data_IF_825543676141
#
_entry.id   IF_825543676141
#
_cell.length_a   1.000
_cell.length_b   1.000
_cell.length_c   1.000
_cell.angle_alpha   90.00
_cell.angle_beta   90.00
_cell.angle_gamma   90.00
#
_symmetry.space_group_name_H-M   'P 1'
#
loop_
_entity.id
_entity.type
_entity.pdbx_description
1 polymer ?
#
# COMPACT_ATOMS: atom_id res chain seq x y z
N UNK A 1 -16.88 -35.75 -58.46
CA UNK A 1 -16.48 -34.45 -57.47
C UNK A 1 -15.36 -35.20 -56.71
N UNK A 2 -14.73 -34.11 -56.40
CA UNK A 2 -13.73 -34.71 -55.20
C UNK A 2 -14.06 -35.45 -53.92
N UNK A 3 -13.86 -36.05 -53.83
CA UNK A 3 -12.27 -36.41 -52.60
C UNK A 3 -13.01 -37.34 -51.27
N UNK A 4 -11.87 -37.90 -50.89
CA UNK A 4 -11.17 -38.36 -49.71
C UNK A 4 -11.56 -37.43 -48.70
N UNK A 5 -11.73 -38.60 -47.11
CA UNK A 5 -10.32 -38.63 -46.47
C UNK A 5 -11.36 -39.54 -45.17
N UNK A 6 -10.78 -40.96 -44.64
CA UNK A 6 -9.99 -41.13 -43.42
C UNK A 6 -9.79 -40.92 -42.48
N UNK A 7 -10.09 -42.08 -41.52
CA UNK A 7 -8.84 -42.58 -40.50
C UNK A 7 -9.26 -41.83 -39.59
N UNK A 8 -8.86 -42.56 -38.79
CA UNK A 8 -8.45 -42.43 -37.18
C UNK A 8 -8.78 -42.73 -35.89
N UNK A 9 -8.62 -43.74 -35.49
CA UNK A 9 -8.95 -44.33 -33.68
C UNK A 9 -7.86 -43.29 -32.82
N UNK A 10 -7.02 -43.55 -31.85
CA UNK A 10 -7.95 -43.10 -30.27
C UNK A 10 -7.34 -42.54 -29.54
N UNK A 11 -7.77 -42.04 -28.63
CA UNK A 11 -7.01 -41.74 -27.28
C UNK A 11 -7.34 -42.31 -25.89
N UNK A 12 -6.63 -43.24 -25.50
CA UNK A 12 -6.70 -43.42 -23.85
C UNK A 12 -6.20 -42.13 -23.44
N UNK A 13 -7.01 -42.16 -22.08
CA UNK A 13 -5.83 -41.04 -20.99
C UNK A 13 -6.34 -41.40 -19.75
N UNK A 14 -5.31 -41.60 -19.47
CA UNK A 14 -4.90 -41.39 -18.23
C UNK A 14 -5.44 -40.79 -17.32
N UNK A 15 -5.97 -40.91 -15.73
CA UNK A 15 -6.75 -40.16 -14.59
C UNK A 15 -4.77 -39.32 -14.59
N UNK A 16 -4.87 -38.30 -14.76
CA UNK A 16 -3.57 -36.74 -14.42
C UNK A 16 -4.25 -36.66 -13.00
N UNK A 17 -2.92 -36.97 -12.48
CA UNK A 17 -3.25 -36.53 -10.60
C UNK A 17 -2.61 -34.97 -10.41
N UNK A 18 -3.56 -34.48 -10.58
CA UNK A 18 -3.72 -32.99 -10.09
C UNK A 18 -2.74 -32.85 -8.74
N UNK A 19 -1.33 -32.15 -8.78
CA UNK A 19 -0.57 -31.91 -7.87
C UNK A 19 -1.54 -30.78 -6.73
N UNK A 20 -1.59 -31.39 -5.75
CA UNK A 20 -2.49 -30.65 -4.66
C UNK A 20 -1.28 -29.17 -4.37
N UNK A 21 -1.88 -28.45 -4.37
CA UNK A 21 -0.25 -27.42 -4.25
C UNK A 21 -0.42 -27.56 -2.48
N UNK A 22 0.41 -28.25 -1.59
CA UNK A 22 0.75 -28.33 -0.56
C UNK A 22 0.94 -26.66 0.15
N UNK A 23 0.21 -26.12 0.43
CA UNK A 23 0.61 -25.12 1.59
C UNK A 23 1.24 -25.23 2.19
N UNK A 24 2.55 -24.76 2.23
CA UNK A 24 3.55 -24.36 3.46
C UNK A 24 2.94 -23.52 4.48
N UNK A 25 3.04 -23.82 5.75
CA UNK A 25 2.62 -22.75 6.05
C UNK A 25 3.72 -21.34 6.68
N UNK A 26 3.87 -20.10 5.65
CA UNK A 26 4.58 -19.27 5.89
C UNK A 26 4.46 -18.95 6.79
N UNK A 27 5.91 -19.20 8.31
CA UNK A 27 6.32 -18.28 9.11
C UNK A 27 6.66 -16.89 9.40
N UNK A 28 5.65 -15.62 9.24
CA UNK A 28 5.21 -14.55 9.08
C UNK A 28 5.72 -14.13 10.34
N UNK A 29 7.37 -13.74 10.79
CA UNK A 29 8.07 -13.41 11.48
C UNK A 29 7.02 -11.52 11.47
N UNK A 30 6.78 -11.46 12.49
CA UNK A 30 5.61 -10.55 13.11
C UNK A 30 6.97 -9.30 13.31
N UNK A 31 7.81 -8.43 12.88
CA UNK A 31 8.88 -7.57 13.17
C UNK A 31 7.89 -6.42 14.05
N UNK A 32 7.51 -7.37 15.38
CA UNK A 32 7.15 -6.22 16.25
C UNK A 32 8.32 -5.06 16.34
N UNK A 33 7.51 -3.90 15.62
CA UNK A 33 8.43 -2.26 15.26
C UNK A 33 7.79 -1.84 16.58
N UNK A 34 8.43 -2.26 17.56
CA UNK A 34 8.66 -1.59 18.70
C UNK A 34 9.63 -0.53 19.03
N UNK A 35 9.83 0.28 18.13
CA UNK A 35 10.61 1.59 17.44
C UNK A 35 9.49 2.73 17.28
N UNK A 36 9.46 3.38 18.67
CA UNK A 36 9.15 4.81 19.12
C UNK A 36 10.25 5.96 18.84
N UNK A 37 10.66 5.50 17.46
CA UNK A 37 11.61 6.33 17.34
C UNK A 37 11.17 7.77 16.41
N UNK A 38 11.42 8.95 16.98
CA UNK A 38 10.89 10.24 16.42
C UNK A 38 11.65 10.26 14.91
N UNK A 39 11.48 9.86 14.04
CA UNK A 39 12.01 10.06 12.91
C UNK A 39 12.03 11.96 12.48
N UNK A 40 12.90 12.12 12.47
CA UNK A 40 12.83 13.81 12.11
C UNK A 40 12.67 13.28 10.85
N UNK A 41 11.13 13.96 10.26
CA UNK A 41 10.65 13.54 9.38
C UNK A 41 11.22 14.80 8.40
N UNK A 42 12.16 14.82 7.47
CA UNK A 42 12.74 15.59 6.89
C UNK A 42 11.51 16.35 5.65
N UNK A 43 11.08 17.21 5.67
CA UNK A 43 10.22 18.00 5.16
C UNK A 43 10.93 18.35 3.65
N UNK A 44 10.39 17.81 2.70
CA UNK A 44 11.03 18.28 1.55
C UNK A 44 10.84 19.77 1.39
N UNK A 45 11.34 20.32 0.02
CA UNK A 45 11.23 21.28 -0.34
C UNK A 45 10.16 21.91 -0.64
N UNK A 46 9.47 23.24 -0.73
CA UNK A 46 8.47 23.63 -1.34
C UNK A 46 7.36 22.47 -0.80
N UNK A 47 7.39 22.00 0.09
CA UNK A 47 6.59 20.93 1.08
C UNK A 47 5.83 21.46 2.33
N UNK A 48 4.95 20.78 3.07
CA UNK A 48 4.61 20.87 4.25
C UNK A 48 4.20 19.65 4.35
N UNK A 49 4.63 19.53 5.57
CA UNK A 49 3.84 17.87 6.76
C UNK A 49 2.42 18.69 7.17
N UNK A 50 1.42 17.47 7.03
CA UNK A 50 0.24 17.54 7.24
C UNK A 50 -0.10 16.54 8.50
N UNK A 51 -0.28 17.06 9.78
CA UNK A 51 -0.67 15.74 10.45
C UNK A 51 -2.40 16.55 10.75
N UNK A 52 -3.20 15.07 10.34
CA UNK A 52 -4.37 15.41 11.51
C UNK A 52 -4.40 14.96 12.38
N UNK A 53 -5.45 16.13 13.10
CA UNK A 53 -5.66 16.16 14.84
C UNK A 53 -7.13 15.79 14.75
N UNK A 54 -6.88 15.37 16.32
CA UNK A 54 -8.19 14.63 17.18
C UNK A 54 -8.98 15.83 17.73
N UNK A 55 -10.55 15.61 18.30
CA UNK A 55 -11.25 16.56 18.70
C UNK A 55 -10.60 17.26 20.02
N UNK A 56 -9.54 16.81 20.61
CA UNK A 56 -8.80 17.31 21.78
C UNK A 56 -7.51 18.38 21.13
N UNK A 57 -7.63 18.05 19.79
CA UNK A 57 -6.20 18.68 19.30
C UNK A 57 -4.94 18.35 19.24
N UNK A 58 -4.87 17.05 19.64
CA UNK A 58 -3.64 15.74 19.36
C UNK A 58 -3.43 15.21 17.80
N UNK A 59 -2.43 15.27 17.88
CA UNK A 59 -1.73 14.57 16.60
C UNK A 59 -2.06 13.45 16.45
N UNK A 60 -3.32 12.53 15.14
CA UNK A 60 -3.12 11.25 15.12
C UNK A 60 -2.06 10.58 14.79
N UNK A 61 -1.57 9.96 15.55
CA UNK A 61 -0.52 8.73 14.79
C UNK A 61 -0.72 8.26 13.61
N UNK A 62 0.51 8.36 12.64
CA UNK A 62 0.71 7.93 10.83
C UNK A 62 -0.70 8.57 10.19
N UNK A 63 -1.42 9.75 10.70
CA UNK A 63 -1.86 10.59 9.48
C UNK A 63 -0.83 11.36 8.94
N UNK A 64 0.52 11.77 9.26
CA UNK A 64 1.14 12.77 8.48
C UNK A 64 1.80 12.17 6.89
N UNK A 65 1.43 13.13 6.59
CA UNK A 65 1.56 13.40 4.56
C UNK A 65 2.25 14.91 4.54
N UNK A 66 2.75 14.73 3.13
CA UNK A 66 3.58 15.43 2.69
C UNK A 66 2.58 16.59 1.37
N UNK A 67 2.31 17.90 2.05
CA UNK A 67 1.73 18.40 0.28
C UNK A 67 2.03 19.82 0.09
N UNK A 68 2.28 20.19 -1.16
CA UNK A 68 2.73 21.45 -1.60
C UNK A 68 2.68 22.78 -1.16
N UNK A 69 3.25 23.37 -0.45
CA UNK A 69 2.78 24.44 0.33
C UNK A 69 2.44 25.76 -0.59
N UNK A 70 2.62 25.63 -1.33
CA UNK A 70 1.00 26.82 -2.63
C UNK A 70 -0.01 26.19 -2.73
N UNK A 71 -0.58 25.15 -2.35
CA UNK A 71 -1.71 24.90 -2.45
C UNK A 71 -2.49 23.90 -1.39
N UNK A 72 -1.54 23.48 -0.27
CA UNK A 72 -2.23 23.09 1.06
C UNK A 72 -3.52 23.78 1.78
N UNK A 73 -3.34 25.40 1.89
CA UNK A 73 -4.11 26.01 2.29
C UNK A 73 -5.51 26.03 1.75
N UNK A 74 -5.61 25.38 0.27
CA UNK A 74 -7.26 25.46 -0.21
C UNK A 74 -8.10 23.92 0.54
N UNK A 75 -6.98 22.95 1.00
CA UNK A 75 -7.50 21.69 0.76
C UNK A 75 -7.27 20.99 2.37
N UNK A 76 -6.39 21.47 3.43
CA UNK A 76 -5.77 21.29 4.10
C UNK A 76 -5.34 22.61 4.97
N UNK A 77 -6.28 23.38 5.14
CA UNK A 77 -6.31 24.98 6.01
C UNK A 77 -6.62 25.01 6.74
N UNK A 78 -7.26 24.21 7.39
CA UNK A 78 -8.61 23.92 8.34
C UNK A 78 -7.32 23.24 9.55
N UNK A 79 -7.05 24.73 10.57
CA UNK A 79 -6.13 24.08 11.40
C UNK A 79 -7.23 23.42 12.62
N UNK A 80 -8.36 23.74 12.86
CA UNK A 80 -9.25 22.47 13.67
C UNK A 80 -9.13 20.82 13.32
N UNK A 81 -8.40 20.76 12.05
CA UNK A 81 -8.54 19.58 11.50
C UNK A 81 -7.02 18.64 10.87
N UNK A 82 -6.49 20.17 10.74
CA UNK A 82 -4.69 19.58 10.12
C UNK A 82 -3.78 20.59 10.84
N UNK A 83 -2.69 19.71 11.30
CA UNK A 83 -1.63 20.85 11.98
C UNK A 83 -0.60 21.00 11.10
N UNK A 84 -0.05 21.80 10.34
CA UNK A 84 1.11 22.12 9.66
C UNK A 84 2.33 22.14 10.23
N UNK A 85 3.38 21.07 9.80
CA UNK A 85 4.47 21.25 10.38
C UNK A 85 4.85 21.73 8.81
N UNK A 86 6.03 22.48 9.32
CA UNK A 86 6.94 23.34 8.37
C UNK A 86 8.29 23.38 8.39
N UNK A 87 9.30 22.86 7.80
CA UNK A 87 11.07 22.89 8.08
C UNK A 87 11.11 24.10 8.65
N UNK A 88 11.82 24.28 9.86
CA UNK A 88 12.06 25.59 10.09
C UNK A 88 13.75 25.84 9.78
N UNK A 89 13.68 26.99 8.63
CA UNK A 89 14.61 27.11 7.51
C UNK A 89 15.92 28.26 8.62
#
# INVERSE_FOLDING_TARGET
MANKKKTEDPVTETPEATPVPVIEPVSITQTDTAAARVTEIEVPAGHVLLVAIDANGNDVAGSDFFYAEKSYKRFYGDETKFRVKKKLN
#
